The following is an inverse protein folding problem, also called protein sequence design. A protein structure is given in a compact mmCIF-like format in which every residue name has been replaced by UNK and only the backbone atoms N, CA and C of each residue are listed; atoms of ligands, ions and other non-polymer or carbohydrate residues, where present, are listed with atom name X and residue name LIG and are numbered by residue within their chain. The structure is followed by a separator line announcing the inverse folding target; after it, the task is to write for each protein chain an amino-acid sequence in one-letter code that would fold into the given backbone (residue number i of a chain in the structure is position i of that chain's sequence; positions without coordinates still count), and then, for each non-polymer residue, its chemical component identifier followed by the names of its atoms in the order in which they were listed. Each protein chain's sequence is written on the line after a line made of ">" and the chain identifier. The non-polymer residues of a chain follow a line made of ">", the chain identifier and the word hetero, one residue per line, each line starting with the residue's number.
data_IF_260712598189
#
_entry.id   IF_260712598189
#
_cell.length_a   1.000
_cell.length_b   1.000
_cell.length_c   1.000
_cell.angle_alpha   90.00
_cell.angle_beta   90.00
_cell.angle_gamma   90.00
#
_symmetry.space_group_name_H-M   'P 1'
#
loop_
_entity.id
_entity.type
_entity.pdbx_description
1 polymer ?
#
# COMPACT_ATOMS: atom_id res chain seq x y z
N UNK A 1 -2.89 15.82 -11.55
CA UNK A 1 -4.71 15.94 -12.35
C UNK A 1 -5.80 15.01 -10.88
N UNK A 2 -7.07 15.79 -11.04
CA UNK A 2 -8.12 15.46 -10.16
C UNK A 2 -8.69 14.30 -11.06
N UNK A 3 -8.96 13.25 -10.94
CA UNK A 3 -9.75 12.38 -11.38
C UNK A 3 -10.82 11.09 -10.57
N UNK A 4 -11.85 10.30 -11.07
CA UNK A 4 -12.80 9.73 -9.86
C UNK A 4 -11.92 8.84 -9.99
N UNK A 5 -11.89 7.82 -8.51
CA UNK A 5 -11.49 6.54 -8.35
C UNK A 5 -12.58 5.56 -7.53
N UNK A 6 -13.47 5.16 -8.68
CA UNK A 6 -14.48 4.28 -8.22
C UNK A 6 -15.60 4.81 -7.21
N UNK A 7 -15.54 5.01 -5.93
CA UNK A 7 -16.21 5.36 -4.34
C UNK A 7 -16.41 6.86 -4.39
N UNK A 8 -14.62 7.18 -4.90
CA UNK A 8 -14.50 8.98 -4.76
C UNK A 8 -14.82 9.41 -5.37
N UNK A 9 -15.09 10.57 -5.35
CA UNK A 9 -15.58 12.18 -6.52
C UNK A 9 -13.77 12.72 -6.53
N UNK A 10 -13.27 12.41 -5.59
CA UNK A 10 -11.83 12.96 -5.67
C UNK A 10 -11.03 12.32 -5.53
N UNK A 11 -9.99 11.80 -6.82
CA UNK A 11 -8.76 11.22 -6.30
C UNK A 11 -7.39 12.57 -6.82
N UNK A 12 -6.12 12.28 -6.16
CA UNK A 12 -5.83 13.97 -7.02
C UNK A 12 -4.32 12.58 -7.41
N UNK A 13 -3.47 12.69 -8.39
CA UNK A 13 -2.62 12.20 -8.28
C UNK A 13 -1.32 13.74 -8.54
N UNK A 14 -0.20 13.07 -7.36
CA UNK A 14 0.80 14.50 -7.30
C UNK A 14 2.37 13.76 -8.11
N UNK A 15 2.52 14.65 -8.75
CA UNK A 15 4.33 14.45 -9.97
C UNK A 15 4.88 14.77 -8.86
N UNK A 16 5.94 14.13 -8.88
CA UNK A 16 7.26 14.54 -8.13
C UNK A 16 8.83 14.12 -8.80
N UNK A 17 10.08 14.57 -8.94
CA UNK A 17 11.27 14.16 -9.61
C UNK A 17 11.25 13.41 -10.54
N UNK A 18 11.57 12.65 -11.01
CA UNK A 18 11.50 11.63 -12.45
C UNK A 18 10.70 10.63 -12.49
N UNK A 19 9.42 10.82 -13.40
CA UNK A 19 8.36 9.84 -13.31
C UNK A 19 7.52 9.35 -11.56
N UNK A 20 8.04 10.10 -10.69
CA UNK A 20 7.36 9.64 -9.38
C UNK A 20 6.16 10.08 -9.64
N UNK A 21 5.08 9.60 -8.82
CA UNK A 21 3.73 9.92 -8.36
C UNK A 21 3.15 9.61 -7.08
N UNK A 22 2.22 10.05 -6.17
CA UNK A 22 1.74 9.77 -5.34
C UNK A 22 0.32 10.05 -5.74
N UNK A 23 -0.81 8.97 -5.40
CA UNK A 23 -2.37 9.05 -5.71
C UNK A 23 -2.77 9.14 -4.20
N UNK A 24 -2.96 10.46 -4.11
CA UNK A 24 -3.64 10.75 -3.08
C UNK A 24 -5.51 10.56 -3.20
N UNK A 25 -6.07 9.65 -2.01
CA UNK A 25 -7.13 9.77 -1.69
C UNK A 25 -7.74 10.41 -0.17
N UNK A 26 -9.16 11.02 -0.75
CA UNK A 26 -9.48 11.77 0.57
C UNK A 26 -10.02 10.44 1.37
N UNK A 27 -9.98 9.31 1.37
CA UNK A 27 -10.54 8.06 2.51
C UNK A 27 -9.59 6.93 2.55
N UNK A 28 -9.83 6.03 3.32
CA UNK A 28 -8.62 5.05 3.06
C UNK A 28 -9.20 4.12 1.97
N UNK A 29 -8.46 3.89 1.14
CA UNK A 29 -8.58 3.02 0.50
C UNK A 29 -7.48 1.65 0.01
N UNK A 30 -7.76 0.38 -0.09
CA UNK A 30 -7.43 -0.34 -0.40
C UNK A 30 -7.47 -1.39 -1.38
N UNK A 31 -5.54 -0.97 -2.11
CA UNK A 31 -5.51 -1.27 -3.41
C UNK A 31 -5.16 -2.76 -3.54
N UNK A 32 -6.12 -3.51 -4.01
CA UNK A 32 -5.73 -5.40 -4.64
C UNK A 32 -5.52 -5.80 -5.83
N UNK A 33 -5.57 -4.82 -6.47
CA UNK A 33 -5.68 -4.69 -8.00
C UNK A 33 -5.25 -3.38 -9.11
N UNK A 34 -4.61 -3.54 -10.02
CA UNK A 34 -4.31 -2.64 -11.02
C UNK A 34 -5.45 -1.01 -11.39
N UNK A 35 -6.22 -1.57 -11.05
CA UNK A 35 -7.60 -0.91 -11.81
C UNK A 35 -7.40 0.17 -11.70
N UNK A 36 -7.05 1.02 -10.41
CA UNK A 36 -6.93 2.43 -10.37
C UNK A 36 -6.05 2.76 -10.86
N UNK A 37 -4.99 2.23 -11.74
CA UNK A 37 -3.81 2.83 -12.45
C UNK A 37 -4.48 3.59 -14.08
N UNK A 38 -4.95 2.69 -14.30
CA UNK A 38 -5.99 2.89 -15.63
C UNK A 38 -6.67 3.56 -15.96
N UNK A 39 -7.71 3.73 -14.05
CA UNK A 39 -8.58 5.18 -14.23
C UNK A 39 -7.96 6.21 -14.05
N UNK A 40 -7.01 6.13 -13.55
CA UNK A 40 -6.23 7.76 -13.19
C UNK A 40 -5.20 8.20 -14.77
N UNK A 41 -5.80 7.09 -15.87
CA UNK A 41 -4.55 7.12 -17.03
C UNK A 41 -3.45 7.15 -16.73
N UNK A 42 -2.99 6.10 -15.78
CA UNK A 42 -1.60 5.66 -15.76
C UNK A 42 -0.96 4.40 -16.45
N UNK A 43 -0.57 4.51 -17.23
CA UNK A 43 0.27 3.09 -18.00
C UNK A 43 1.37 2.34 -16.93
N UNK A 44 1.24 1.08 -16.58
CA UNK A 44 1.76 0.65 -16.07
C UNK A 44 3.15 0.19 -16.46
N UNK A 45 3.40 0.16 -17.75
CA UNK A 45 4.42 -0.02 -18.71
C UNK A 45 5.42 1.04 -18.67
N UNK A 46 5.11 2.19 -18.05
CA UNK A 46 5.81 3.25 -17.61
C UNK A 46 6.39 3.17 -16.06
N UNK A 47 5.60 2.66 -15.53
CA UNK A 47 6.02 2.05 -14.18
C UNK A 47 7.27 0.96 -13.54
N UNK A 48 8.40 1.48 -13.16
CA UNK A 48 9.84 0.41 -12.99
C UNK A 48 9.12 -0.07 -11.45
N UNK A 49 8.49 0.60 -10.75
CA UNK A 49 8.39 0.42 -9.03
C UNK A 49 6.61 0.14 -8.68
N UNK A 50 6.24 -0.24 -7.86
CA UNK A 50 4.73 0.21 -7.33
C UNK A 50 5.10 -0.21 -6.34
N UNK A 51 4.32 1.03 -5.44
CA UNK A 51 4.96 0.83 -4.13
C UNK A 51 2.77 0.99 -3.38
N UNK A 52 3.05 -0.34 -2.64
CA UNK A 52 1.27 -0.08 -2.04
C UNK A 52 1.58 -0.79 -0.45
N UNK A 53 1.01 0.11 0.40
CA UNK A 53 0.68 0.25 1.88
C UNK A 53 -0.80 -1.21 1.98
N UNK A 54 0.41 -2.33 2.08
CA UNK A 54 -0.34 -3.53 1.74
C UNK A 54 0.35 -4.58 2.64
N UNK A 55 -0.16 -5.55 3.30
CA UNK A 55 0.73 -6.89 3.53
C UNK A 55 0.46 -8.05 2.76
N UNK A 56 -1.08 -8.31 2.36
CA UNK A 56 -1.33 -9.51 1.58
C UNK A 56 -2.61 -9.28 0.48
N UNK A 57 -3.36 -8.34 0.33
CA UNK A 57 -4.05 -8.04 -0.26
C UNK A 57 -4.22 -7.83 -1.27
N UNK A 58 -2.91 -7.41 -1.88
CA UNK A 58 -2.10 -7.30 -3.34
C UNK A 58 -2.00 -8.67 -4.00
N UNK A 59 -1.47 -9.38 -3.29
CA UNK A 59 -1.13 -10.79 -3.92
C UNK A 59 -2.00 -10.97 -5.44
N UNK A 60 -3.25 -11.27 -5.14
CA UNK A 60 -4.03 -11.53 -5.90
C UNK A 60 -3.87 -10.64 -7.63
N UNK A 61 -4.60 -9.42 -7.52
CA UNK A 61 -3.97 -8.48 -8.26
C UNK A 61 -2.37 -8.17 -8.79
N UNK A 62 -1.71 -8.73 -8.81
CA UNK A 62 0.07 -8.07 -8.58
C UNK A 62 1.06 -9.44 -9.00
N UNK A 63 0.57 -10.08 -7.96
CA UNK A 63 1.66 -12.02 -7.86
C UNK A 63 0.94 -12.77 -8.51
N UNK A 64 -0.06 -13.11 -8.44
CA UNK A 64 -0.55 -14.22 -9.12
C UNK A 64 -1.13 -14.11 -10.48
N UNK A 65 -1.42 -12.99 -11.42
CA UNK A 65 -1.20 -13.28 -12.75
C UNK A 65 0.45 -12.56 -13.26
N UNK A 66 1.20 -12.93 -12.59
CA UNK A 66 2.66 -12.54 -13.07
C UNK A 66 2.82 -10.89 -13.55
N UNK A 67 2.61 -10.05 -12.76
CA UNK A 67 2.24 -8.62 -13.01
C UNK A 67 3.93 -8.39 -12.26
N UNK A 68 3.81 -8.73 -11.16
CA UNK A 68 5.10 -8.14 -10.09
C UNK A 68 6.09 -9.49 -10.25
N UNK A 69 7.45 -9.44 -10.86
CA UNK A 69 8.75 -10.11 -10.90
C UNK A 69 9.34 -10.19 -9.66
N UNK A 70 8.95 -9.34 -8.78
CA UNK A 70 9.68 -9.07 -7.57
C UNK A 70 8.83 -8.74 -6.22
N UNK A 71 8.65 -8.94 -5.20
CA UNK A 71 8.05 -8.41 -4.10
C UNK A 71 9.33 -8.26 -3.43
N UNK A 72 9.28 -6.79 -2.88
CA UNK A 72 10.07 -6.32 -1.52
C UNK A 72 9.35 -5.98 -0.44
N UNK A 73 9.25 -6.41 0.46
CA UNK A 73 9.16 -6.20 1.72
C UNK A 73 9.57 -5.00 2.93
N UNK A 74 8.46 -4.07 2.78
CA UNK A 74 9.49 -2.75 3.82
C UNK A 74 8.50 -2.81 5.17
N UNK A 75 9.29 -3.04 6.43
CA UNK A 75 9.02 -2.72 7.38
C UNK A 75 8.85 -1.17 7.61
N UNK A 76 7.99 0.01 7.28
CA UNK A 76 7.60 1.52 6.96
C UNK A 76 7.60 1.14 8.18
N UNK A 77 7.61 2.48 8.87
CA UNK A 77 7.10 3.44 10.18
C UNK A 77 6.11 3.55 10.22
N UNK A 78 4.78 3.23 10.96
CA UNK A 78 3.61 3.48 11.47
C UNK A 78 3.19 2.70 12.04
N UNK A 79 1.54 2.73 12.22
CA UNK A 79 0.96 2.00 12.69
C UNK A 79 0.75 0.75 13.28
N UNK A 80 1.35 0.24 12.32
CA UNK A 80 1.39 -1.41 11.77
C UNK A 80 2.90 -1.86 11.81
N UNK A 81 3.67 -2.01 12.82
CA UNK A 81 5.09 -2.68 12.46
C UNK A 81 5.39 -3.96 12.70
N UNK A 82 6.05 -4.40 11.73
CA UNK A 82 6.79 -5.71 12.21
C UNK A 82 7.14 -6.32 13.44
N UNK A 83 8.48 -5.75 14.38
CA UNK A 83 8.43 -5.83 15.46
C UNK A 83 6.99 -5.13 16.50
N UNK A 84 6.22 -6.42 16.96
CA UNK A 84 5.76 -5.78 18.21
C UNK A 84 5.74 -5.33 19.55
N UNK A 85 7.28 -5.54 19.51
CA UNK A 85 7.92 -5.14 20.82
C UNK A 85 7.95 -3.66 21.16
N UNK A 86 8.14 -2.73 19.97
CA UNK A 86 7.91 -1.13 20.17
C UNK A 86 6.82 -0.75 20.09
N UNK A 87 5.67 -1.87 20.56
CA UNK A 87 4.46 -1.07 20.51
C UNK A 87 4.25 -0.76 21.81
N UNK A 88 3.37 0.10 22.43
CA UNK A 88 3.35 0.83 23.97
C UNK A 88 2.08 -0.22 24.53
N UNK A 89 1.74 -1.39 24.23
CA UNK A 89 0.63 -2.28 24.96
C UNK A 89 0.79 -1.85 26.46
N UNK A 90 -0.46 -1.26 26.95
CA UNK A 90 -0.94 -1.42 28.91
C UNK A 90 -1.38 -2.39 29.08
N UNK A 91 -2.41 -3.46 28.35
CA UNK A 91 -3.15 -4.50 28.87
C UNK A 91 -3.11 -5.96 28.08
N UNK A 92 -1.45 -6.48 28.31
CA UNK A 92 -1.05 -7.32 27.69
C UNK A 92 -1.23 -8.22 28.21
N UNK A 93 -1.31 -9.49 28.32
CA UNK A 93 -2.07 -10.93 29.25
C UNK A 93 -0.47 -11.56 29.37
N UNK A 94 0.21 -12.18 30.29
CA UNK A 94 1.20 -12.68 31.07
C UNK A 94 1.43 -13.66 29.67
N UNK A 95 2.77 -14.60 29.44
CA UNK A 95 2.87 -15.47 28.31
C UNK A 95 1.97 -15.14 27.11
N UNK A 96 1.95 -13.61 27.02
CA UNK A 96 2.08 -13.95 25.33
C UNK A 96 3.43 -13.39 24.80
N UNK A 97 3.71 -14.31 23.98
CA UNK A 97 5.09 -14.38 22.85
C UNK A 97 4.52 -13.06 21.86
N UNK A 98 5.53 -11.86 21.17
CA UNK A 98 6.92 -12.11 21.99
C UNK A 98 6.93 -10.95 23.20
N UNK A 99 5.70 -10.01 23.46
CA UNK A 99 5.37 -9.48 24.28
C UNK A 99 5.42 -9.64 25.99
N UNK A 100 5.38 -10.58 26.69
CA UNK A 100 5.35 -11.09 27.97
C UNK A 100 5.75 -12.27 27.75
N UNK A 101 6.27 -12.58 29.28
CA UNK A 101 6.58 -13.76 29.53
C UNK A 101 6.00 -14.65 30.35
#
# INVERSE_FOLDING_TARGET
>A
FLDRLGRFETAAVILFGDNNRVILTPLLHQVTDTGIFGRLGIDLADLDIIVLKSRVHFRRGYVENGLAGEVVWIDAPGLGPADLTGVPYQNVPPGLYPLTK
#
